data_IF_105488323430
#
_entry.id   IF_105488323430
#
_cell.length_a   1.000
_cell.length_b   1.000
_cell.length_c   1.000
_cell.angle_alpha   90.00
_cell.angle_beta   90.00
_cell.angle_gamma   90.00
#
_symmetry.space_group_name_H-M   'P 1'
#
loop_
_entity.id
_entity.type
_entity.pdbx_description
1 polymer ?
#
# COMPACT_ATOMS: atom_id res chain seq x y z
N UNK A 1 23.04 -5.47 -24.68
CA UNK A 1 22.89 -3.99 -23.96
C UNK A 1 21.34 -3.18 -24.87
N UNK A 2 21.55 -2.86 -25.91
CA UNK A 2 21.28 -1.94 -26.86
C UNK A 2 19.80 -2.67 -27.59
N UNK A 3 19.77 -3.85 -27.61
CA UNK A 3 18.52 -4.61 -28.73
C UNK A 3 17.83 -5.29 -27.70
N UNK A 4 17.50 -5.50 -26.24
CA UNK A 4 17.03 -5.72 -25.24
C UNK A 4 15.37 -5.19 -24.87
N UNK A 5 15.99 -3.26 -25.36
CA UNK A 5 14.80 -2.05 -25.30
C UNK A 5 14.35 -2.08 -26.23
N UNK A 6 14.25 -2.35 -27.38
CA UNK A 6 13.36 -2.25 -28.58
C UNK A 6 12.25 -3.37 -28.08
N UNK A 7 12.56 -4.09 -27.33
CA UNK A 7 10.85 -5.46 -27.95
C UNK A 7 10.11 -4.66 -26.59
N UNK A 8 10.19 -4.20 -26.10
CA UNK A 8 9.13 -4.21 -24.53
C UNK A 8 8.25 -2.61 -25.39
N UNK A 9 8.60 -1.99 -26.24
CA UNK A 9 8.20 -1.16 -26.49
C UNK A 9 6.80 -0.79 -27.71
N UNK A 10 6.86 -2.17 -28.14
CA UNK A 10 5.88 -2.49 -29.01
C UNK A 10 4.89 -2.82 -28.05
N UNK A 11 4.82 -3.47 -27.06
CA UNK A 11 3.64 -3.88 -26.54
C UNK A 11 2.29 -3.17 -25.81
N UNK A 12 2.13 -2.04 -26.16
CA UNK A 12 1.72 -1.15 -25.99
C UNK A 12 0.37 -0.70 -27.07
N UNK A 13 -0.28 -1.35 -27.68
CA UNK A 13 -2.00 -1.52 -27.50
C UNK A 13 -2.34 -2.64 -27.54
N UNK A 14 -3.37 -2.72 -26.85
CA UNK A 14 -4.82 -3.79 -26.83
C UNK A 14 -5.52 -3.74 -25.53
N UNK A 15 -6.35 -2.97 -25.55
CA UNK A 15 -7.71 -3.05 -25.26
C UNK A 15 -7.99 -3.21 -23.33
N UNK A 16 -8.75 -2.43 -23.05
CA UNK A 16 -9.49 -2.38 -21.91
C UNK A 16 -10.62 -3.62 -22.14
N UNK A 17 -9.95 -5.01 -21.68
CA UNK A 17 -10.68 -6.24 -21.47
C UNK A 17 -11.34 -6.38 -20.41
N UNK A 18 -12.53 -6.51 -20.61
CA UNK A 18 -13.03 -7.12 -19.99
C UNK A 18 -13.17 -8.00 -19.02
N UNK A 19 -12.87 -8.54 -18.09
CA UNK A 19 -12.31 -9.53 -17.11
C UNK A 19 -13.55 -10.46 -17.10
N UNK A 20 -13.12 -11.65 -18.41
CA UNK A 20 -14.20 -12.92 -18.91
C UNK A 20 -14.49 -13.12 -17.53
N UNK A 21 -16.44 -13.19 -17.19
CA UNK A 21 -16.91 -13.87 -16.03
C UNK A 21 -17.35 -12.72 -15.30
N UNK A 22 -17.21 -11.00 -15.42
CA UNK A 22 -17.10 -10.32 -14.18
C UNK A 22 -18.13 -9.46 -14.89
N UNK A 23 -19.75 -9.76 -14.32
CA UNK A 23 -20.74 -8.63 -14.85
C UNK A 23 -19.98 -7.29 -14.44
N UNK A 24 -19.72 -6.40 -14.52
CA UNK A 24 -19.40 -5.06 -14.28
C UNK A 24 -20.79 -4.44 -13.50
N UNK A 25 -21.88 -4.52 -14.54
CA UNK A 25 -22.83 -3.43 -14.22
C UNK A 25 -23.34 -4.08 -12.63
N UNK A 26 -23.43 -5.46 -12.63
CA UNK A 26 -24.12 -6.60 -11.54
C UNK A 26 -23.49 -5.58 -10.18
N UNK A 27 -22.09 -5.99 -10.52
CA UNK A 27 -21.06 -5.81 -9.27
C UNK A 27 -21.06 -4.20 -9.01
N UNK A 28 -21.29 -3.33 -9.78
CA UNK A 28 -21.60 -1.74 -9.57
C UNK A 28 -22.97 -1.79 -8.42
N UNK A 29 -24.18 -2.17 -9.21
CA UNK A 29 -25.39 -2.07 -8.24
C UNK A 29 -25.60 -2.59 -7.14
N UNK A 30 -24.66 -3.40 -7.09
CA UNK A 30 -24.64 -4.85 -5.51
C UNK A 30 -23.97 -3.85 -4.47
N UNK A 31 -22.47 -3.05 -4.96
CA UNK A 31 -22.03 -2.51 -4.36
C UNK A 31 -22.45 -0.90 -3.82
N UNK A 32 -22.03 -0.19 -2.78
CA UNK A 32 -22.49 0.68 -1.90
C UNK A 32 -21.66 1.32 -2.95
N UNK A 33 -22.75 3.02 -3.16
CA UNK A 33 -21.54 3.99 -4.01
C UNK A 33 -20.18 4.19 -3.37
N UNK A 34 -19.15 4.05 -4.50
CA UNK A 34 -17.88 4.30 -4.63
C UNK A 34 -17.38 5.34 -3.55
N UNK A 35 -16.90 5.41 -2.69
CA UNK A 35 -15.85 6.62 -1.96
C UNK A 35 -15.07 7.54 -2.90
N UNK A 36 -15.50 8.61 -3.39
CA UNK A 36 -15.10 9.57 -4.23
C UNK A 36 -13.61 9.85 -3.53
N UNK A 37 -12.92 8.70 -4.69
CA UNK A 37 -10.98 9.14 -3.66
C UNK A 37 -10.70 9.88 -5.09
N UNK A 38 -9.35 10.41 -4.19
CA UNK A 38 -8.81 11.36 -5.19
C UNK A 38 -8.62 11.13 -6.22
N UNK A 39 -8.55 12.33 -7.58
CA UNK A 39 -7.79 11.91 -8.85
C UNK A 39 -6.33 11.17 -8.85
N UNK A 40 -5.95 10.05 -9.26
CA UNK A 40 -4.88 9.65 -9.86
C UNK A 40 -3.75 10.32 -10.74
N UNK A 41 -4.29 11.65 -11.17
CA UNK A 41 -3.43 12.46 -11.42
C UNK A 41 -3.02 13.68 -10.58
N UNK A 42 -4.06 13.78 -9.58
CA UNK A 42 -3.43 15.37 -8.91
C UNK A 42 -2.94 14.13 -7.42
N UNK A 43 -1.47 13.62 -7.22
CA UNK A 43 -1.11 12.57 -6.01
C UNK A 43 -0.17 13.59 -5.98
N UNK A 44 -0.52 13.45 -4.36
CA UNK A 44 0.20 14.52 -3.83
C UNK A 44 1.85 13.39 -3.26
N UNK A 45 2.77 13.86 -3.72
CA UNK A 45 4.30 13.08 -3.42
C UNK A 45 4.24 12.68 -2.23
N UNK A 46 5.00 11.61 -1.99
CA UNK A 46 5.90 10.88 -0.88
C UNK A 46 7.04 11.14 -1.33
N UNK A 47 6.97 12.08 0.17
CA UNK A 47 8.62 12.85 0.74
C UNK A 47 9.42 11.33 1.14
N UNK A 48 10.31 10.84 0.25
CA UNK A 48 10.84 10.07 1.20
C UNK A 48 11.92 10.45 2.36
N UNK A 49 12.42 12.34 2.33
CA UNK A 49 12.99 12.23 3.71
C UNK A 49 11.89 12.08 4.98
N UNK A 50 10.97 12.18 4.63
CA UNK A 50 10.06 12.83 5.47
C UNK A 50 9.29 10.83 6.16
N UNK A 51 10.05 9.77 5.39
CA UNK A 51 9.62 8.14 5.59
C UNK A 51 11.03 8.05 6.83
N UNK A 52 12.11 9.11 6.10
CA UNK A 52 13.27 8.52 6.94
C UNK A 52 13.19 9.43 8.32
N UNK A 53 12.52 10.57 8.45
CA UNK A 53 12.41 11.24 9.74
C UNK A 53 11.46 10.18 10.77
N UNK A 54 10.49 9.83 10.10
CA UNK A 54 9.46 9.37 11.29
C UNK A 54 9.85 7.94 11.55
N UNK A 55 10.87 7.07 10.58
CA UNK A 55 11.76 5.85 11.24
C UNK A 55 13.14 6.39 12.05
N UNK A 56 13.05 7.38 11.85
CA UNK A 56 14.27 7.77 13.04
C UNK A 56 14.27 7.51 14.49
N UNK A 57 15.57 8.08 14.94
CA UNK A 57 15.81 7.22 16.73
C UNK A 57 14.82 7.88 17.39
N UNK A 58 14.24 9.40 17.19
CA UNK A 58 13.62 9.97 17.95
C UNK A 58 11.82 10.28 17.33
N UNK A 59 12.03 9.23 16.49
CA UNK A 59 10.83 9.23 15.39
C UNK A 59 9.35 8.69 16.48
N UNK A 60 8.11 8.91 15.67
CA UNK A 60 6.94 8.39 16.74
C UNK A 60 7.05 7.23 16.92
N UNK A 61 8.12 5.98 15.34
CA UNK A 61 8.01 4.70 15.95
C UNK A 61 8.78 4.34 17.10
N UNK A 62 9.85 4.92 17.74
CA UNK A 62 10.70 4.95 18.55
C UNK A 62 9.78 5.29 19.85
N UNK A 63 8.92 6.15 20.43
CA UNK A 63 7.69 6.68 20.95
C UNK A 63 6.70 5.03 21.42
N UNK A 64 6.24 4.59 20.61
CA UNK A 64 5.73 3.48 20.15
C UNK A 64 5.76 2.17 20.82
N UNK A 65 7.10 1.86 20.04
CA UNK A 65 7.71 0.06 20.54
C UNK A 65 9.17 0.47 21.20
N UNK A 66 8.76 -0.11 22.51
CA UNK A 66 9.98 -0.22 23.20
C UNK A 66 10.89 -1.50 23.00
N UNK A 67 12.56 -0.42 22.73
CA UNK A 67 13.14 -1.08 22.09
C UNK A 67 13.48 -1.07 20.43
N UNK A 68 12.83 -0.03 19.63
CA UNK A 68 13.20 0.29 18.46
C UNK A 68 14.39 0.56 18.04
N UNK A 69 14.58 0.58 17.39
CA UNK A 69 16.11 0.95 16.83
C UNK A 69 15.79 1.30 15.24
N UNK A 70 16.53 2.27 14.71
CA UNK A 70 16.12 2.23 12.94
C UNK A 70 17.42 1.27 12.74
N UNK A 71 16.85 0.92 11.39
CA UNK A 71 17.65 0.18 11.07
C UNK A 71 18.05 0.36 9.16
N UNK A 72 19.29 0.40 8.57
CA UNK A 72 19.35 1.10 7.78
C UNK A 72 18.67 0.76 6.27
N UNK A 73 18.62 -0.61 6.74
CA UNK A 73 17.70 -1.44 5.22
C UNK A 73 16.19 -1.52 5.07
N UNK A 74 15.93 -1.08 6.69
CA UNK A 74 14.69 -0.79 6.81
C UNK A 74 14.29 0.76 6.12
N UNK A 75 15.20 1.58 6.72
CA UNK A 75 14.59 3.12 5.81
C UNK A 75 14.90 2.62 4.29
N UNK A 76 16.16 2.46 3.82
CA UNK A 76 16.50 2.42 2.56
C UNK A 76 15.16 1.63 1.54
N UNK A 77 14.52 0.94 2.35
CA UNK A 77 13.39 -0.24 1.42
C UNK A 77 12.17 0.82 1.17
N UNK A 78 11.90 1.69 2.83
CA UNK A 78 10.82 2.71 2.89
C UNK A 78 10.91 3.82 2.25
N UNK A 79 12.50 4.42 1.92
CA UNK A 79 12.53 5.45 1.12
C UNK A 79 12.54 4.63 -0.81
N UNK A 80 12.60 3.87 -1.17
CA UNK A 80 12.48 3.17 -2.46
C UNK A 80 11.25 3.19 -2.66
N UNK A 81 10.30 2.29 -1.73
CA UNK A 81 8.87 2.82 -1.61
C UNK A 81 8.42 3.64 -2.21
N UNK A 82 8.32 4.88 -1.24
CA UNK A 82 7.78 6.29 -1.31
C UNK A 82 8.00 6.23 -2.82
N UNK A 83 9.61 6.42 -3.52
CA UNK A 83 9.65 7.23 -4.47
C UNK A 83 8.72 6.19 -5.33
N UNK A 84 8.90 4.81 -5.59
CA UNK A 84 8.20 3.96 -6.28
C UNK A 84 6.40 4.52 -6.59
N UNK A 85 6.06 4.75 -5.32
CA UNK A 85 4.93 5.53 -5.20
C UNK A 85 4.39 6.92 -5.88
N UNK A 86 5.87 8.05 -5.95
CA UNK A 86 6.05 9.13 -6.55
C UNK A 86 5.69 9.11 -8.23
N UNK A 87 4.98 8.73 -8.64
CA UNK A 87 4.99 8.98 -10.33
C UNK A 87 4.17 10.30 -10.42
N UNK A 88 5.26 10.97 -11.64
CA UNK A 88 5.03 12.49 -12.09
C UNK A 88 3.97 12.16 -13.18
N UNK A 89 3.26 12.57 -13.78
CA UNK A 89 2.35 12.79 -14.77
C UNK A 89 2.97 12.08 -15.95
N UNK A 90 4.25 12.45 -15.89
CA UNK A 90 5.04 12.54 -17.22
C UNK A 90 5.74 11.45 -17.11
N UNK A 91 6.19 10.55 -16.17
CA UNK A 91 6.57 9.13 -15.88
C UNK A 91 5.91 8.45 -15.92
N UNK A 92 6.39 6.95 -16.61
CA UNK A 92 5.76 5.64 -16.45
C UNK A 92 5.77 5.26 -15.56
N UNK A 93 4.54 4.02 -15.40
CA UNK A 93 4.46 3.38 -13.75
C UNK A 93 5.91 2.93 -12.91
N UNK A 94 6.23 3.07 -12.21
CA UNK A 94 7.58 2.56 -11.72
C UNK A 94 7.28 1.23 -10.69
N UNK A 95 7.93 0.58 -11.33
CA UNK A 95 7.95 -0.88 -10.67
C UNK A 95 9.32 -1.04 -10.00
N UNK A 96 8.97 -1.43 -8.59
CA UNK A 96 9.87 -2.06 -7.56
C UNK A 96 10.24 -3.18 -7.64
N UNK A 97 11.23 -3.98 -7.35
CA UNK A 97 11.67 -4.89 -6.81
C UNK A 97 12.23 -4.98 -5.60
N UNK A 98 11.93 -5.48 -4.59
CA UNK A 98 12.93 -5.27 -3.21
C UNK A 98 12.96 -6.93 -2.69
N UNK A 99 14.33 -7.20 -2.39
CA UNK A 99 14.39 -8.35 -1.55
C UNK A 99 15.33 -7.20 -0.41
N UNK A 100 14.40 -8.33 0.67
CA UNK A 100 15.08 -8.44 2.03
C UNK A 100 15.29 -8.91 2.96
N UNK A 101 16.38 -9.26 3.91
CA UNK A 101 16.76 -10.03 4.99
C UNK A 101 15.04 -10.69 5.63
N UNK A 102 15.35 -11.70 6.22
CA UNK A 102 14.11 -12.03 7.52
C UNK A 102 14.61 -10.81 9.11
N UNK A 103 13.69 -10.51 9.39
CA UNK A 103 13.83 -9.64 10.34
C UNK A 103 14.01 -8.12 10.38
N UNK A 104 14.72 -8.22 9.35
CA UNK A 104 14.56 -6.68 8.67
C UNK A 104 13.59 -5.38 9.02
N UNK A 105 12.47 -6.26 9.40
CA UNK A 105 11.13 -4.52 9.63
C UNK A 105 10.16 -4.65 8.58
N UNK A 106 10.90 -5.45 6.98
CA UNK A 106 10.17 -5.47 5.51
C UNK A 106 8.54 -4.39 5.82
N UNK A 107 7.75 -5.04 6.86
CA UNK A 107 6.29 -5.17 6.67
C UNK A 107 6.18 -3.15 7.14
N UNK A 108 7.07 -2.53 8.59
CA UNK A 108 6.72 -1.33 8.46
C UNK A 108 7.25 -0.32 7.25
N UNK A 109 8.54 -1.27 6.72
CA UNK A 109 9.13 -0.99 5.85
C UNK A 109 8.23 -0.08 4.17
N UNK A 110 7.79 -1.02 3.70
CA UNK A 110 6.75 -1.07 2.94
C UNK A 110 5.02 -0.42 2.90
N UNK A 111 4.53 -0.11 4.45
CA UNK A 111 3.27 -0.34 5.04
C UNK A 111 3.37 1.32 5.41
N UNK A 112 4.69 1.71 5.51
CA UNK A 112 4.58 3.73 6.58
C UNK A 112 4.32 4.08 5.28
N UNK A 113 5.31 3.73 3.71
CA UNK A 113 4.70 4.99 3.02
C UNK A 113 3.90 4.59 2.08
N UNK A 114 3.53 3.40 1.90
CA UNK A 114 1.64 3.33 1.90
C UNK A 114 0.79 4.11 2.12
N UNK A 115 0.64 4.11 3.98
CA UNK A 115 -0.32 4.49 4.49
C UNK A 115 -0.28 5.95 4.78
N UNK A 116 0.81 6.72 4.15
CA UNK A 116 0.95 8.31 4.28
C UNK A 116 0.31 8.65 2.61
N UNK A 117 0.66 7.68 1.87
CA UNK A 117 0.11 8.10 0.56
C UNK A 117 -1.28 8.17 0.69
N UNK A 118 -1.79 6.30 0.88
CA UNK A 118 -3.24 6.91 1.17
C UNK A 118 -3.92 7.69 1.31
N UNK A 119 -3.55 8.03 3.01
CA UNK A 119 -4.35 9.15 3.46
C UNK A 119 -4.27 10.72 2.67
N UNK A 120 -3.07 10.76 2.36
CA UNK A 120 -2.98 12.23 1.25
C UNK A 120 -3.69 12.36 -0.05
N UNK A 121 -3.57 11.25 -0.86
CA UNK A 121 -4.45 11.02 -1.71
C UNK A 121 -5.60 10.84 -2.05
N UNK A 122 -6.03 10.71 -0.82
CA UNK A 122 -7.60 9.59 -0.40
C UNK A 122 -7.34 8.97 -1.91
N UNK A 123 -6.57 7.47 -1.56
CA UNK A 123 -6.40 6.81 -2.91
C UNK A 123 -6.69 5.24 -2.20
N UNK A 124 -6.77 4.73 -2.90
CA UNK A 124 -7.06 3.10 -2.81
C UNK A 124 -5.34 2.57 -3.30
N UNK A 125 -4.69 1.57 -1.92
CA UNK A 125 -3.65 0.50 -2.19
C UNK A 125 -3.88 -0.45 -2.25
N UNK A 126 -3.42 -1.73 -2.89
CA UNK A 126 -3.82 -3.23 -2.81
C UNK A 126 -2.31 -3.44 -2.16
N UNK A 127 -2.32 -4.70 -0.94
CA UNK A 127 -1.57 -4.89 -0.33
C UNK A 127 -1.59 -6.48 -0.80
N UNK A 128 -0.75 -7.59 -1.28
CA UNK A 128 -1.02 -8.62 -1.55
C UNK A 128 -0.01 -9.67 -1.14
N UNK A 129 -0.35 -10.58 0.00
CA UNK A 129 0.25 -11.72 0.33
C UNK A 129 0.18 -12.86 0.37
N UNK A 130 1.06 -13.87 0.30
CA UNK A 130 0.90 -15.08 0.19
C UNK A 130 -0.23 -15.86 1.06
N UNK A 131 -0.75 -16.03 2.28
CA UNK A 131 -1.16 -16.79 3.08
C UNK A 131 -2.37 -15.49 3.97
N UNK A 132 -3.47 -16.26 4.13
CA UNK A 132 -4.30 -15.67 4.93
C UNK A 132 -3.75 -14.97 6.36
N UNK A 133 -3.19 -15.81 6.98
CA UNK A 133 -2.11 -15.83 8.15
C UNK A 133 -1.62 -14.28 8.01
N UNK A 134 -1.07 -14.16 6.91
CA UNK A 134 0.16 -12.67 6.61
C UNK A 134 -0.91 -11.82 6.39
N UNK A 135 -2.03 -11.96 6.49
CA UNK A 135 -2.80 -11.10 6.04
C UNK A 135 -3.33 -10.49 7.44
N UNK A 136 -3.90 -11.41 8.19
CA UNK A 136 -4.09 -11.46 9.40
C UNK A 136 -3.08 -10.72 10.23
N UNK A 137 -1.98 -10.99 10.47
CA UNK A 137 -0.90 -10.35 11.02
C UNK A 137 -1.09 -8.82 10.51
N UNK A 138 -0.93 -8.58 9.25
CA UNK A 138 -1.06 -6.99 8.52
C UNK A 138 -2.66 -6.04 9.52
N UNK A 139 -3.48 -7.29 9.27
CA UNK A 139 -4.79 -6.58 9.63
C UNK A 139 -5.17 -6.17 11.71
N UNK A 140 -4.26 -7.37 12.21
CA UNK A 140 -4.25 -7.54 13.59
C UNK A 140 -4.12 -6.74 14.66
N UNK A 141 -2.41 -6.71 13.85
CA UNK A 141 -1.34 -6.21 14.54
C UNK A 141 -0.48 -4.69 13.50
N UNK A 142 0.33 -5.52 12.10
CA UNK A 142 0.93 -4.34 12.09
C UNK A 142 0.44 -2.81 11.39
N UNK A 143 -0.89 -2.99 11.26
CA UNK A 143 -1.53 -1.63 10.58
C UNK A 143 -1.85 -1.12 11.94
N UNK A 144 -2.74 -1.72 12.90
CA UNK A 144 -3.32 -0.89 13.94
C UNK A 144 -1.87 -0.16 14.77
N UNK A 145 -0.57 -0.88 14.81
CA UNK A 145 0.68 -0.40 15.72
C UNK A 145 1.17 0.72 14.92
N UNK A 146 1.43 0.92 13.33
CA UNK A 146 1.45 1.80 12.17
C UNK A 146 0.57 3.22 12.26
N UNK A 147 -0.94 2.73 12.68
CA UNK A 147 -1.85 3.73 12.50
C UNK A 147 -1.52 4.13 14.09
N UNK A 148 -1.18 3.75 15.15
CA UNK A 148 -0.64 4.12 16.30
C UNK A 148 0.44 4.74 16.40
N UNK A 149 1.95 4.49 15.62
CA UNK A 149 2.75 5.11 16.09
C UNK A 149 2.20 6.98 14.87
N UNK A 150 1.13 7.17 14.21
CA UNK A 150 1.16 7.91 13.46
C UNK A 150 0.27 9.04 14.07
N UNK A 151 -0.10 8.75 15.27
CA UNK A 151 -0.98 9.45 15.95
C UNK A 151 -0.46 10.68 16.51
N UNK A 152 -0.70 11.95 16.18
CA UNK A 152 0.24 12.99 16.70
C UNK A 152 0.96 13.36 15.89
N UNK A 153 1.56 12.50 14.68
CA UNK A 153 2.09 13.67 13.96
C UNK A 153 1.64 14.72 12.74
N UNK A 154 2.33 15.99 13.11
CA UNK A 154 1.81 17.22 12.66
C UNK A 154 1.46 17.07 11.32
N UNK A 155 0.34 17.40 10.77
CA UNK A 155 -0.20 17.95 9.17
C UNK A 155 -0.08 16.69 8.66
N UNK A 156 -0.43 15.35 9.39
CA UNK A 156 -1.06 14.03 8.98
C UNK A 156 -2.38 13.36 10.07
N UNK A 157 -3.27 13.77 9.15
CA UNK A 157 -4.85 12.97 9.48
C UNK A 157 -4.74 11.58 9.51
N UNK A 158 -4.51 11.09 10.56
CA UNK A 158 -4.35 8.96 10.28
C UNK A 158 -6.28 9.14 10.46
N UNK A 159 -6.84 9.75 11.28
CA UNK A 159 -8.28 9.18 10.99
C UNK A 159 -8.76 9.05 9.92
N UNK A 160 -8.45 9.21 8.91
CA UNK A 160 -8.67 9.57 7.43
C UNK A 160 -8.46 7.87 7.00
N UNK A 161 -7.80 7.23 8.11
CA UNK A 161 -6.64 6.14 7.21
C UNK A 161 -7.92 4.54 7.46
N UNK A 162 -8.22 4.14 6.28
CA UNK A 162 -9.14 2.89 6.47
C UNK A 162 -8.49 1.64 5.67
N UNK A 163 -8.74 0.78 6.19
CA UNK A 163 -8.18 -0.75 5.40
C UNK A 163 -9.40 -1.88 5.84
N UNK A 164 -9.30 -2.88 4.94
CA UNK A 164 -10.32 -3.80 4.86
C UNK A 164 -9.53 -5.54 4.26
N UNK A 165 -9.50 -6.01 4.53
CA UNK A 165 -9.07 -7.59 4.53
C UNK A 165 -9.98 -8.20 3.77
N UNK A 166 -9.40 -8.71 2.18
CA UNK A 166 -10.40 -9.60 1.20
C UNK A 166 -9.94 -10.82 1.33
N UNK A 167 -10.35 -11.57 1.35
CA UNK A 167 -10.21 -13.21 1.53
C UNK A 167 -11.12 -14.15 0.16
N UNK A 168 -10.67 -14.93 -0.08
CA UNK A 168 -11.18 -16.10 -1.16
C UNK A 168 -12.77 -16.40 -0.68
N UNK A 169 -14.14 -16.49 -1.83
CA UNK A 169 -15.45 -17.00 -1.38
C UNK A 169 -15.54 -17.84 0.09
N UNK A 170 -15.03 -18.90 0.11
CA UNK A 170 -14.75 -20.06 1.13
C UNK A 170 -14.27 -19.66 2.20
N UNK A 171 -13.43 -18.75 2.30
CA UNK A 171 -13.31 -17.95 3.94
C UNK A 171 -14.58 -17.04 4.36
N UNK A 172 -15.43 -17.08 3.45
CA UNK A 172 -16.64 -16.21 4.45
C UNK A 172 -17.97 -17.57 4.56
N UNK A 173 -18.80 -16.94 5.92
CA UNK A 173 -19.49 -18.34 6.05
C UNK A 173 -21.40 -17.20 4.97
N UNK A 174 -21.69 -18.82 4.27
CA UNK A 174 -22.82 -18.04 4.06
C UNK A 174 -24.28 -18.53 4.58
N UNK A 175 -24.86 -17.42 4.95
CA UNK A 175 -25.91 -16.89 5.73
C UNK A 175 -27.38 -17.57 4.83
N UNK A 176 -27.07 -17.76 3.96
CA UNK A 176 -28.53 -18.11 3.19
C UNK A 176 -28.38 -20.15 3.02
N UNK A 177 -27.26 -20.02 3.49
CA UNK A 177 -27.53 -21.78 3.80
C UNK A 177 -27.30 -22.41 4.91
N UNK A 178 -27.53 -21.44 5.66
CA UNK A 178 -27.27 -22.26 7.09
C UNK A 178 -28.98 -22.81 7.49
N UNK A 179 -29.13 -23.76 7.39
CA UNK A 179 -30.76 -24.15 8.61
C UNK A 179 -29.81 -24.77 9.53
#
# INVERSE_FOLDING_TARGET
LAALLTALADAHSEQGGAVLGVDQDEIQERLPRPRNLGNPADVHRSDPDEVERLLSADGPFASRFPGFEPRPEQVEMARAVAKALATDEQDAPHHLIVEGGTGIGKTVAYLLPIVLFAVRNNARVVVSTNTINLQEQLIGKDLPEIAGALRGVSGFDISRFRYAQMKGKANYLCLRGCR
#
